data_IF_240549270836
#
_entry.id   IF_240549270836
#
_cell.length_a   1.000
_cell.length_b   1.000
_cell.length_c   1.000
_cell.angle_alpha   90.00
_cell.angle_beta   90.00
_cell.angle_gamma   90.00
#
_symmetry.space_group_name_H-M   'P 1'
#
loop_
_entity.id
_entity.type
_entity.pdbx_description
1 polymer ?
#
# COMPACT_ATOMS: atom_id res chain seq x y z
N UNK A 1 -9.69 25.14 13.67
CA UNK A 1 -8.15 25.32 14.08
C UNK A 1 -7.85 25.33 15.31
N UNK A 2 -6.71 24.66 15.65
CA UNK A 2 -6.20 24.28 17.21
C UNK A 2 -5.39 25.24 17.74
N UNK A 3 -5.69 26.33 17.28
CA UNK A 3 -5.07 27.91 17.89
C UNK A 3 -3.82 28.05 17.42
N UNK A 4 -3.16 27.37 16.39
CA UNK A 4 -1.76 27.67 15.77
C UNK A 4 -2.20 28.96 14.69
N UNK A 5 -1.08 29.67 14.38
CA UNK A 5 -1.18 30.43 13.32
C UNK A 5 -0.72 29.55 12.15
N UNK A 6 -0.76 30.49 11.15
CA UNK A 6 -0.43 29.81 10.10
C UNK A 6 1.08 29.73 9.65
N UNK A 7 1.96 30.24 10.02
CA UNK A 7 3.41 30.33 9.82
C UNK A 7 3.95 29.06 10.94
N UNK A 8 2.80 29.01 12.23
CA UNK A 8 3.57 27.67 13.13
C UNK A 8 3.08 26.43 12.58
N UNK A 9 1.57 26.80 12.37
CA UNK A 9 1.21 25.51 11.59
C UNK A 9 2.40 24.84 10.15
N UNK A 10 2.87 26.21 9.21
CA UNK A 10 3.50 25.46 8.25
C UNK A 10 4.94 24.49 8.65
N UNK A 11 5.15 25.41 10.07
CA UNK A 11 6.94 24.68 10.55
C UNK A 11 6.47 23.71 11.39
N UNK A 12 5.08 23.57 11.72
CA UNK A 12 4.73 21.89 12.31
C UNK A 12 4.47 21.15 11.29
N UNK A 13 4.69 21.25 10.29
CA UNK A 13 4.41 20.03 8.97
C UNK A 13 5.63 19.40 8.56
N UNK A 14 7.20 20.25 8.80
CA UNK A 14 8.29 19.84 8.92
C UNK A 14 8.65 18.33 9.38
N UNK A 15 8.43 18.33 10.41
CA UNK A 15 8.46 16.71 11.04
C UNK A 15 8.13 15.69 10.65
N UNK A 16 6.17 15.92 10.09
CA UNK A 16 6.11 14.93 9.54
C UNK A 16 6.32 14.71 7.98
N UNK A 17 6.96 15.57 7.23
CA UNK A 17 7.24 14.79 6.26
C UNK A 17 9.11 14.43 6.48
N UNK A 18 10.30 14.85 7.27
CA UNK A 18 11.12 13.97 7.60
C UNK A 18 10.82 12.47 7.96
N UNK A 19 9.59 12.23 8.62
CA UNK A 19 9.33 11.16 9.25
C UNK A 19 8.94 10.49 8.04
N UNK A 20 8.05 11.11 7.59
CA UNK A 20 7.54 10.40 5.79
C UNK A 20 8.77 9.71 5.11
N UNK A 21 9.63 10.50 4.58
CA UNK A 21 10.79 9.84 3.90
C UNK A 21 11.47 9.13 4.99
N UNK A 22 11.92 8.55 6.16
CA UNK A 22 12.58 7.71 6.87
C UNK A 22 11.50 6.93 6.90
N UNK A 23 10.54 6.78 7.14
CA UNK A 23 9.45 5.85 7.30
C UNK A 23 9.33 4.68 5.65
N UNK A 24 9.02 5.61 4.80
CA UNK A 24 8.91 5.15 3.50
C UNK A 24 10.38 3.84 2.94
N UNK A 25 11.67 5.07 3.20
CA UNK A 25 12.74 4.59 2.76
C UNK A 25 12.75 3.23 3.22
N UNK A 26 13.06 3.17 4.94
CA UNK A 26 12.84 2.33 5.56
C UNK A 26 12.05 0.97 5.27
N UNK A 27 10.74 1.66 5.16
CA UNK A 27 9.61 0.34 4.09
C UNK A 27 10.30 -0.36 3.26
N UNK A 28 10.35 0.46 2.50
CA UNK A 28 11.11 -0.04 1.40
C UNK A 28 12.05 -1.35 1.38
N UNK A 29 13.33 -0.21 2.22
CA UNK A 29 14.32 -1.08 2.41
C UNK A 29 14.49 -2.55 2.79
N UNK A 30 13.08 -2.88 4.06
CA UNK A 30 12.95 -4.01 4.62
C UNK A 30 12.22 -5.10 3.37
N UNK A 31 11.28 -4.68 3.13
CA UNK A 31 10.74 -4.93 1.61
C UNK A 31 11.77 -5.75 0.63
N UNK A 32 12.50 -4.96 0.25
CA UNK A 32 13.82 -5.75 -0.19
C UNK A 32 14.06 -6.45 -0.09
N UNK A 33 15.06 -6.53 1.45
CA UNK A 33 15.66 -7.63 2.24
C UNK A 33 14.71 -8.63 2.37
N UNK A 34 13.08 -8.74 2.88
CA UNK A 34 12.69 -9.25 3.14
C UNK A 34 11.63 -10.37 1.97
N UNK A 35 12.00 -9.88 1.08
CA UNK A 35 11.35 -10.22 -0.29
C UNK A 35 10.02 -10.93 -0.36
N UNK A 36 9.30 -10.21 0.55
CA UNK A 36 8.13 -10.35 1.25
C UNK A 36 7.62 -8.86 0.59
N UNK A 37 7.15 -8.79 -0.88
CA UNK A 37 6.17 -7.28 -0.99
C UNK A 37 4.94 -7.12 -0.09
N UNK A 38 4.28 -7.98 0.10
CA UNK A 38 2.55 -7.81 0.27
C UNK A 38 3.07 -7.67 2.20
N UNK A 39 3.79 -8.42 3.10
CA UNK A 39 3.97 -7.73 4.53
C UNK A 39 4.43 -6.44 4.32
N UNK A 40 5.73 -5.97 3.35
CA UNK A 40 6.11 -4.72 4.21
C UNK A 40 5.47 -3.97 3.64
N UNK A 41 3.94 -3.59 2.45
CA UNK A 41 2.99 -3.00 2.08
C UNK A 41 2.24 -2.76 3.09
N UNK A 42 1.66 -3.95 4.13
CA UNK A 42 0.55 -4.30 4.99
C UNK A 42 1.36 -3.52 6.72
N UNK A 43 2.65 -3.27 5.91
CA UNK A 43 2.84 -2.24 7.87
C UNK A 43 2.58 -1.06 7.80
N UNK A 44 2.28 0.04 6.60
CA UNK A 44 1.69 0.95 6.61
C UNK A 44 0.38 1.26 7.01
N UNK A 45 -0.43 0.13 7.14
CA UNK A 45 -1.97 -0.05 7.57
C UNK A 45 -1.82 -0.30 8.82
N UNK A 46 -1.34 -1.19 9.19
CA UNK A 46 -1.15 -1.36 10.68
C UNK A 46 -0.87 -0.04 11.67
N UNK A 47 0.04 0.52 10.96
CA UNK A 47 0.86 1.78 11.37
C UNK A 47 -0.28 2.53 11.79
N UNK A 48 -1.03 2.90 10.59
CA UNK A 48 -2.44 3.81 10.59
C UNK A 48 -3.31 3.63 11.56
N UNK A 49 -3.94 2.17 11.61
CA UNK A 49 -5.15 1.62 12.37
C UNK A 49 -5.42 1.91 13.74
N UNK A 50 -3.87 1.94 14.67
CA UNK A 50 -4.74 2.48 15.83
C UNK A 50 -4.57 4.34 16.50
N UNK A 51 -3.81 4.77 15.14
CA UNK A 51 -4.16 6.31 15.28
C UNK A 51 -5.46 6.47 14.66
N UNK A 52 -5.76 6.20 14.05
CA UNK A 52 -7.35 6.45 13.58
C UNK A 52 -8.44 5.86 14.31
N UNK A 53 -8.13 4.65 14.43
CA UNK A 53 -8.82 4.34 16.05
C UNK A 53 -8.91 5.23 16.88
N UNK A 54 -7.36 5.73 17.65
CA UNK A 54 -7.98 6.97 18.35
C UNK A 54 -8.56 8.03 17.99
N UNK A 55 -8.71 8.78 17.05
CA UNK A 55 -8.69 9.55 15.93
C UNK A 55 -10.25 9.33 15.83
N UNK A 56 -11.03 7.92 16.02
CA UNK A 56 -12.57 7.74 15.96
C UNK A 56 -13.16 7.70 17.00
N UNK A 57 -12.44 7.54 18.35
CA UNK A 57 -13.46 7.65 19.12
C UNK A 57 -12.93 8.46 19.90
N UNK A 58 -11.78 9.75 20.26
CA UNK A 58 -11.92 10.59 20.62
C UNK A 58 -11.93 11.86 20.36
N UNK A 59 -13.08 12.50 21.43
CA UNK A 59 -13.02 13.89 21.01
C UNK A 59 -11.97 14.94 21.54
N UNK A 60 -11.68 15.19 19.69
CA UNK A 60 -9.96 15.69 19.40
C UNK A 60 -9.91 17.26 19.93
N UNK A 61 -11.36 18.07 19.83
CA UNK A 61 -11.98 19.72 20.25
C UNK A 61 -11.73 19.24 22.09
N UNK A 62 -11.66 18.68 22.62
CA UNK A 62 -11.09 18.35 24.28
C UNK A 62 -9.84 18.02 24.77
N UNK A 63 -9.25 17.42 23.97
CA UNK A 63 -7.72 17.27 23.67
C UNK A 63 -6.67 18.17 23.91
N UNK A 64 -5.83 18.04 24.35
CA UNK A 64 -4.82 19.00 24.21
C UNK A 64 -4.07 18.95 23.20
N UNK A 65 -3.89 20.47 22.78
CA UNK A 65 -3.15 20.94 21.07
C UNK A 65 -1.70 19.87 20.73
N UNK A 66 -1.12 19.50 21.90
CA UNK A 66 -0.04 18.69 21.80
C UNK A 66 -0.35 17.56 21.55
N UNK A 67 -1.07 16.81 22.03
CA UNK A 67 -1.19 15.33 21.46
C UNK A 67 -2.17 15.17 20.04
N UNK A 68 -3.18 15.85 20.28
CA UNK A 68 -3.73 16.11 18.53
C UNK A 68 -2.20 16.53 17.67
N UNK A 69 -1.90 17.02 17.57
CA UNK A 69 -0.50 17.70 16.86
C UNK A 69 0.65 16.27 16.59
N UNK A 70 1.17 15.76 18.03
CA UNK A 70 1.71 13.90 17.85
C UNK A 70 0.96 13.04 17.13
N UNK A 71 -0.08 12.90 17.56
CA UNK A 71 -0.80 12.01 16.83
C UNK A 71 -1.13 12.02 15.18
N UNK A 72 -1.56 13.55 15.05
CA UNK A 72 -1.14 13.77 13.25
C UNK A 72 -0.17 13.47 12.56
N UNK A 73 0.73 14.12 13.48
CA UNK A 73 1.89 13.87 12.80
C UNK A 73 2.46 12.35 12.68
N UNK A 74 2.17 11.34 13.72
CA UNK A 74 2.49 10.27 13.31
C UNK A 74 1.99 9.65 12.40
N UNK A 75 0.51 9.55 12.37
CA UNK A 75 -0.25 9.12 11.28
C UNK A 75 0.02 9.85 9.78
N UNK A 76 0.71 11.48 9.42
CA UNK A 76 1.25 11.64 8.04
C UNK A 76 2.47 11.20 8.24
N UNK A 77 3.43 10.70 9.10
CA UNK A 77 4.81 9.97 8.95
C UNK A 77 4.52 8.06 8.79
N UNK A 78 3.59 8.28 8.61
CA UNK A 78 3.10 6.55 8.14
C UNK A 78 4.14 6.01 6.94
N UNK A 79 4.41 4.70 6.83
CA UNK A 79 5.39 4.24 5.65
C UNK A 79 4.55 4.21 4.82
N UNK A 80 4.83 4.82 3.49
CA UNK A 80 3.78 4.81 2.37
C UNK A 80 4.60 3.72 1.44
N UNK A 81 3.64 2.62 1.52
CA UNK A 81 3.98 1.60 0.18
C UNK A 81 3.92 1.31 -1.47
N UNK A 82 3.57 3.20 -1.67
CA UNK A 82 3.63 3.22 -3.37
C UNK A 82 4.97 3.08 -3.75
N UNK A 83 5.76 3.16 -3.79
CA UNK A 83 6.90 2.35 -4.12
C UNK A 83 7.46 1.16 -4.25
N UNK A 84 6.40 0.50 -3.23
CA UNK A 84 6.60 -1.18 -3.21
C UNK A 84 5.39 -1.54 -4.09
N UNK A 85 4.61 -0.90 -4.43
CA UNK A 85 3.50 -1.39 -5.16
C UNK A 85 4.01 -1.31 -6.42
N UNK A 86 4.23 -0.16 -7.02
CA UNK A 86 4.76 -0.12 -8.71
C UNK A 86 5.98 -0.56 -8.82
N UNK A 87 6.46 -0.92 -7.37
CA UNK A 87 7.96 -2.05 -8.11
C UNK A 87 7.32 -3.49 -7.94
N UNK A 88 6.18 -3.98 -7.32
CA UNK A 88 5.22 -5.20 -7.29
C UNK A 88 5.03 -5.37 -8.71
N UNK A 89 4.27 -4.34 -9.14
CA UNK A 89 3.31 -4.20 -10.66
C UNK A 89 4.19 -4.43 -11.71
N UNK A 90 5.89 -3.72 -11.85
CA UNK A 90 6.79 -3.77 -12.36
C UNK A 90 7.35 -5.47 -12.78
N UNK A 91 7.20 -6.11 -11.43
CA UNK A 91 8.16 -7.40 -11.26
C UNK A 91 6.88 -8.46 -11.76
N UNK A 92 5.76 -8.13 -11.67
CA UNK A 92 4.17 -9.48 -11.91
C UNK A 92 3.96 -8.80 -13.61
N UNK A 93 4.33 -7.97 -14.52
CA UNK A 93 3.86 -7.91 -16.08
C UNK A 93 4.79 -8.89 -16.55
N UNK A 94 6.12 -9.03 -16.09
CA UNK A 94 6.78 -10.04 -16.78
C UNK A 94 7.24 -9.74 -18.63
N UNK A 95 6.61 -8.37 -18.92
CA UNK A 95 7.20 -8.26 -20.43
C UNK A 95 7.27 -6.82 -20.55
N UNK A 96 7.49 -5.77 -21.42
CA UNK A 96 8.24 -4.69 -21.76
C UNK A 96 6.58 -3.55 -21.88
N UNK A 97 5.84 -4.73 -22.74
CA UNK A 97 4.76 -3.93 -23.30
C UNK A 97 3.47 -3.91 -22.09
N UNK A 98 3.72 -5.25 -21.66
CA UNK A 98 3.11 -5.28 -20.51
C UNK A 98 2.77 -4.12 -19.08
N UNK A 99 4.44 -4.01 -18.59
CA UNK A 99 4.65 -3.36 -17.97
C UNK A 99 4.43 -1.66 -17.84
N UNK A 100 4.54 -1.05 -19.36
CA UNK A 100 4.21 0.27 -19.35
C UNK A 100 2.38 0.39 -19.29
N UNK A 101 1.59 -0.52 -19.99
CA UNK A 101 0.41 -0.16 -19.28
C UNK A 101 -0.15 -1.03 -18.23
N UNK A 102 0.26 -1.65 -17.32
CA UNK A 102 0.31 -1.90 -15.92
C UNK A 102 0.11 -0.63 -15.31
N UNK A 103 1.62 0.12 -15.78
CA UNK A 103 1.97 0.93 -14.89
C UNK A 103 0.99 2.58 -14.90
N UNK A 104 0.67 2.53 -16.16
CA UNK A 104 -0.42 3.34 -16.86
C UNK A 104 -1.71 3.23 -15.86
N UNK A 105 -2.17 2.14 -15.90
CA UNK A 105 -3.62 1.90 -15.31
C UNK A 105 -2.97 2.24 -13.55
N UNK A 106 -2.19 1.40 -13.32
CA UNK A 106 -1.79 1.36 -11.96
C UNK A 106 -2.03 3.59 -11.39
N UNK A 107 -1.38 4.21 -12.14
CA UNK A 107 -1.36 5.49 -12.10
C UNK A 107 -3.04 6.14 -12.01
N UNK A 108 -3.15 5.43 -13.14
CA UNK A 108 -4.96 6.43 -12.82
C UNK A 108 -5.98 6.17 -11.89
N UNK A 109 -5.72 4.38 -11.40
CA UNK A 109 -6.23 4.52 -10.05
C UNK A 109 -5.56 5.32 -8.94
N UNK A 110 -4.28 5.34 -8.73
CA UNK A 110 -3.74 6.29 -7.86
C UNK A 110 -4.31 7.86 -7.81
N UNK A 111 -4.45 8.60 -8.75
CA UNK A 111 -5.11 9.63 -9.06
C UNK A 111 -6.51 9.93 -8.77
N UNK A 112 -7.41 8.70 -9.25
CA UNK A 112 -8.87 8.27 -8.92
C UNK A 112 -8.92 8.58 -7.07
N UNK A 113 -7.87 7.67 -6.50
CA UNK A 113 -8.02 7.63 -5.22
C UNK A 113 -8.28 9.20 -4.22
N UNK A 114 -6.89 9.59 -5.03
CA UNK A 114 -6.36 11.14 -4.78
C UNK A 114 -8.02 12.05 -4.96
N UNK A 115 -8.90 11.73 -5.89
CA UNK A 115 -9.73 12.43 -6.07
C UNK A 115 -11.26 12.18 -5.01
N UNK A 116 -10.95 11.56 -4.58
CA UNK A 116 -12.08 10.72 -3.75
C UNK A 116 -11.57 10.93 -2.60
N UNK A 117 -10.21 10.53 -2.18
CA UNK A 117 -9.33 11.19 -0.58
C UNK A 117 -9.77 12.21 -0.46
N UNK A 118 -9.96 13.77 -1.20
CA UNK A 118 -10.16 14.83 -0.92
C UNK A 118 -11.08 15.14 -0.53
N UNK A 119 -12.28 14.39 -0.77
CA UNK A 119 -13.72 14.38 -0.64
C UNK A 119 -14.32 13.82 0.53
N UNK A 120 -13.53 13.17 1.34
CA UNK A 120 -13.53 12.21 2.90
C UNK A 120 -13.93 13.74 3.90
N UNK A 121 -13.24 14.31 3.95
CA UNK A 121 -13.34 15.16 4.80
C UNK A 121 -14.02 16.55 4.54
N UNK A 122 -14.80 16.87 5.33
CA UNK A 122 -16.31 17.50 5.21
C UNK A 122 -16.12 18.54 6.11
N UNK A 123 -16.56 20.23 5.83
CA UNK A 123 -16.34 21.22 6.58
C UNK A 123 -17.57 20.68 7.74
N UNK A 124 -19.01 20.14 7.29
CA UNK A 124 -20.22 19.73 8.15
C UNK A 124 -19.71 18.93 9.19
N UNK A 125 -18.89 18.02 9.23
CA UNK A 125 -18.26 17.17 10.09
C UNK A 125 -17.08 17.65 11.38
N UNK A 126 -17.18 19.20 10.93
CA UNK A 126 -15.55 19.67 12.07
C UNK A 126 -16.27 19.77 13.35
N UNK A 127 -15.36 20.16 14.81
CA UNK A 127 -13.52 20.02 14.68
C UNK A 127 -13.15 18.33 14.48
N UNK A 128 -14.25 17.23 14.89
CA UNK A 128 -13.76 16.08 15.17
C UNK A 128 -13.61 15.00 14.19
N UNK A 129 -14.31 15.55 13.03
CA UNK A 129 -14.13 14.64 11.76
C UNK A 129 -14.91 13.39 11.88
N UNK A 130 -15.86 12.88 12.56
CA UNK A 130 -16.18 11.51 12.78
C UNK A 130 -16.69 10.21 11.55
N UNK A 131 -17.04 11.30 10.72
CA UNK A 131 -17.46 10.28 9.41
C UNK A 131 -16.42 10.25 8.63
N UNK A 132 -15.44 11.08 8.23
CA UNK A 132 -14.18 10.98 7.61
C UNK A 132 -13.33 9.73 8.77
N UNK A 133 -12.87 9.80 10.26
CA UNK A 133 -12.40 9.06 10.22
C UNK A 133 -12.79 7.83 10.43
N UNK A 134 -13.88 7.82 10.38
CA UNK A 134 -14.46 6.31 10.60
C UNK A 134 -14.35 5.61 8.92
N UNK A 135 -14.63 6.46 7.83
CA UNK A 135 -14.38 6.02 6.41
C UNK A 135 -12.93 5.86 6.09
N UNK A 136 -12.12 6.06 6.88
CA UNK A 136 -10.50 5.93 6.76
C UNK A 136 -10.32 4.66 7.48
N UNK A 137 -11.00 4.23 9.03
CA UNK A 137 -10.52 3.25 9.57
C UNK A 137 -10.96 1.62 8.26
N UNK A 138 -12.34 2.39 8.23
CA UNK A 138 -12.88 1.19 6.79
C UNK A 138 -12.20 0.93 6.02
N UNK A 139 -11.43 1.93 5.53
CA UNK A 139 -10.38 1.96 4.17
C UNK A 139 -9.51 0.70 4.48
N UNK A 140 -8.62 1.03 5.82
CA UNK A 140 -7.67 0.61 6.41
C UNK A 140 -7.59 -0.91 6.41
N UNK A 141 -8.86 -1.45 6.89
CA UNK A 141 -9.38 -2.85 7.23
C UNK A 141 -9.48 -3.49 5.83
N UNK A 142 -10.14 -2.73 4.81
CA UNK A 142 -10.32 -3.39 4.10
C UNK A 142 -8.97 -3.38 2.95
N UNK A 143 -8.16 -2.74 3.23
CA UNK A 143 -6.67 -3.04 2.66
C UNK A 143 -5.92 -4.08 3.06
N UNK A 144 -5.97 -3.95 4.56
CA UNK A 144 -5.41 -5.38 5.10
C UNK A 144 -5.62 -6.53 4.81
N UNK A 145 -7.40 -6.59 4.91
CA UNK A 145 -8.44 -7.91 3.98
C UNK A 145 -7.80 -8.23 2.38
N UNK A 146 -7.45 -7.00 1.64
CA UNK A 146 -7.14 -6.86 0.29
C UNK A 146 -5.71 -7.53 0.27
N UNK A 147 -4.65 -7.24 0.83
CA UNK A 147 -3.57 -7.49 1.00
C UNK A 147 -3.29 -8.52 1.86
N UNK A 148 -3.98 -9.71 2.13
CA UNK A 148 -4.13 -11.22 2.79
C UNK A 148 -4.32 -11.78 1.56
N UNK A 149 -5.62 -11.00 0.95
CA UNK A 149 -6.40 -12.19 -0.45
C UNK A 149 -5.60 -12.44 -1.54
N UNK A 150 -4.59 -11.14 -2.10
CA UNK A 150 -3.64 -10.75 -2.74
C UNK A 150 -2.72 -11.97 -2.87
N UNK A 151 -2.07 -11.60 -1.82
CA UNK A 151 -0.71 -12.81 -0.78
C UNK A 151 -1.65 -13.94 -1.61
N UNK A 152 -2.54 -14.88 -0.72
CA UNK A 152 -3.19 -15.95 -0.64
C UNK A 152 -3.10 -16.52 -2.11
N UNK A 153 -3.70 -15.70 -3.09
CA UNK A 153 -3.70 -15.69 -4.39
C UNK A 153 -2.49 -15.95 -5.16
N UNK A 154 -1.53 -15.40 -4.99
CA UNK A 154 -0.44 -15.69 -5.60
C UNK A 154 0.32 -16.83 -5.42
N UNK A 155 0.12 -17.07 -3.76
CA UNK A 155 1.00 -18.12 -3.23
C UNK A 155 -0.02 -19.52 -3.69
N UNK A 156 -1.27 -19.27 -3.92
CA UNK A 156 -2.03 -20.59 -4.36
C UNK A 156 -1.62 -20.79 -5.55
N UNK A 157 -1.42 -19.34 -6.85
CA UNK A 157 -1.33 -19.43 -8.52
C UNK A 157 0.52 -20.13 -8.60
N UNK A 158 1.07 -19.85 -7.81
CA UNK A 158 2.21 -20.26 -7.69
C UNK A 158 2.34 -21.61 -7.36
N UNK A 159 1.67 -21.95 -6.47
CA UNK A 159 2.02 -23.71 -5.90
C UNK A 159 1.28 -24.43 -7.05
N UNK A 160 -0.04 -23.97 -7.55
CA UNK A 160 -0.76 -24.65 -8.79
C UNK A 160 0.17 -24.96 -10.06
N UNK A 161 0.85 -23.35 -10.02
CA UNK A 161 1.98 -24.06 -11.34
C UNK A 161 3.04 -24.74 -10.73
N UNK A 162 3.69 -24.78 -9.75
CA UNK A 162 5.01 -25.49 -9.28
C UNK A 162 4.23 -26.86 -9.35
N UNK A 163 3.18 -27.16 -8.88
CA UNK A 163 2.86 -28.76 -9.24
C UNK A 163 2.94 -29.22 -10.50
N UNK A 164 2.25 -28.37 -11.73
CA UNK A 164 2.19 -28.77 -12.58
C UNK A 164 3.75 -28.67 -13.86
N UNK A 165 4.25 -27.79 -13.10
CA UNK A 165 5.97 -28.06 -13.38
C UNK A 165 6.75 -29.29 -13.06
N UNK A 166 6.21 -29.20 -11.66
CA UNK A 166 7.13 -30.23 -10.76
C UNK A 166 6.59 -32.03 -11.67
N UNK A 167 5.56 -32.06 -12.54
CA UNK A 167 4.84 -32.84 -12.57
C UNK A 167 5.20 -33.59 -13.88
N UNK A 168 6.45 -32.34 -14.98
CA UNK A 168 6.58 -32.55 -16.05
C UNK A 168 8.23 -33.21 -16.25
N UNK A 169 7.95 -34.14 -16.99
CA UNK A 169 10.12 -34.57 -17.45
C UNK A 169 10.91 -33.54 -17.98
N UNK A 170 11.94 -33.42 -17.56
CA UNK A 170 12.92 -32.81 -18.24
C UNK A 170 12.85 -32.25 -19.84
N UNK A 171 12.18 -33.63 -20.33
CA UNK A 171 12.00 -33.43 -22.15
C UNK A 171 10.69 -32.72 -22.17
N UNK A 172 9.93 -32.92 -21.33
CA UNK A 172 8.27 -32.25 -21.75
C UNK A 172 9.01 -30.35 -21.09
N UNK A 173 9.88 -30.09 -20.25
CA UNK A 173 9.93 -28.86 -20.07
C UNK A 173 10.54 -28.22 -21.17
N UNK A 174 12.01 -29.13 -21.51
CA UNK A 174 12.40 -28.70 -22.83
C UNK A 174 11.47 -28.08 -24.33
N UNK A 175 10.45 -29.17 -24.16
CA UNK A 175 9.22 -29.09 -25.17
C UNK A 175 8.94 -27.96 -25.05
N UNK A 176 8.31 -27.56 -24.02
CA UNK A 176 7.22 -26.75 -23.42
C UNK A 176 8.26 -25.04 -23.54
N UNK A 177 9.43 -25.34 -23.23
CA UNK A 177 10.29 -24.21 -23.27
C UNK A 177 10.56 -23.53 -24.77
N UNK A 178 10.87 -24.76 -25.75
CA UNK A 178 11.03 -24.63 -27.47
C UNK A 178 9.65 -24.04 -28.14
N UNK A 179 8.56 -24.64 -27.66
CA UNK A 179 6.62 -24.90 -28.42
C UNK A 179 5.88 -23.14 -28.08
N UNK A 180 6.12 -23.08 -26.81
CA UNK A 180 5.22 -22.20 -26.01
C UNK A 180 5.26 -20.69 -26.60
N UNK A 181 3.31 -20.49 -27.09
CA UNK A 181 3.37 -18.93 -27.00
C UNK A 181 3.05 -18.21 -26.00
N UNK A 182 3.06 -18.62 -24.69
CA UNK A 182 2.85 -18.16 -23.33
C UNK A 182 4.22 -16.73 -23.29
N UNK A 183 3.76 -15.88 -23.20
CA UNK A 183 4.26 -14.36 -23.38
C UNK A 183 4.30 -14.12 -21.95
N UNK A 184 4.85 -13.81 -21.01
CA UNK A 184 5.51 -13.04 -19.63
C UNK A 184 4.94 -13.53 -18.93
N UNK A 185 3.77 -12.66 -17.83
CA UNK A 185 3.44 -13.75 -16.74
C UNK A 185 2.31 -14.97 -17.11
N UNK A 186 1.98 -15.14 -18.50
CA UNK A 186 1.34 -16.66 -18.56
C UNK A 186 1.94 -17.95 -18.89
N UNK A 187 3.35 -17.51 -18.99
CA UNK A 187 4.68 -18.45 -18.98
C UNK A 187 4.75 -19.69 -17.67
N UNK A 188 4.81 -20.62 -18.08
CA UNK A 188 4.31 -21.56 -16.61
C UNK A 188 5.64 -21.61 -15.63
N UNK A 189 7.05 -20.93 -15.84
CA UNK A 189 8.22 -21.19 -15.29
C UNK A 189 7.90 -19.71 -14.27
N UNK A 190 6.99 -19.03 -14.99
CA UNK A 190 7.10 -17.70 -14.39
C UNK A 190 6.66 -17.73 -12.66
N UNK A 191 6.89 -17.27 -11.91
CA UNK A 191 6.55 -17.15 -10.24
C UNK A 191 6.13 -15.50 -10.18
N UNK A 192 4.61 -15.29 -9.47
CA UNK A 192 4.47 -14.47 -8.94
C UNK A 192 5.35 -13.60 -7.45
N UNK A 193 5.76 -12.72 -7.52
CA UNK A 193 6.32 -12.02 -6.63
C UNK A 193 5.30 -11.97 -5.63
N UNK A 194 5.51 -12.15 -4.38
CA UNK A 194 4.22 -12.01 -3.10
C UNK A 194 4.92 -11.17 -1.74
#
# INVERSE_FOLDING_TARGET
NLGFDTFQTNLLTIPYYVGHIITMLGVTYIAEIWGNLTFSAMIGQLWALPLLAYMAVTNLGAVNKWVVWTVTTLLLSYPNAHPIQVGWNSRNSNSVRLRTVSAACYNMFVQAGAVVGANIYRADDAPNYPRGNRALLGMVCMNVALYLLVKTYYVLRNRSRAQRWDAMTPDQRLHYLATTKDEGNKRMDFRFQH
#
